data_IF_452024707108
#
_entry.id   IF_452024707108
#
_cell.length_a   1.000
_cell.length_b   1.000
_cell.length_c   1.000
_cell.angle_alpha   90.00
_cell.angle_beta   90.00
_cell.angle_gamma   90.00
#
_symmetry.space_group_name_H-M   'P 1'
#
loop_
_entity.id
_entity.type
_entity.pdbx_description
1 polymer ?
#
# COMPACT_ATOMS: atom_id res chain seq x y z
N UNK A 1 -6.05 3.50 38.62
CA UNK A 1 -6.69 3.80 37.20
C UNK A 1 -5.02 3.36 36.54
N UNK A 2 -5.44 2.44 35.49
CA UNK A 2 -4.56 1.39 35.07
C UNK A 2 -4.53 2.01 33.75
N UNK A 3 -3.15 2.49 33.30
CA UNK A 3 -3.18 2.51 31.68
C UNK A 3 -3.15 1.49 30.98
N UNK A 4 -4.22 1.32 29.56
CA UNK A 4 -4.42 -0.42 29.39
C UNK A 4 -3.36 -0.04 28.32
N UNK A 5 -2.30 -1.28 28.59
CA UNK A 5 -1.31 -2.17 28.39
C UNK A 5 -0.73 -1.39 27.03
N UNK A 6 0.36 -0.27 27.01
CA UNK A 6 0.88 0.17 26.09
C UNK A 6 1.09 -0.57 24.70
N UNK A 7 0.64 -0.74 23.11
CA UNK A 7 0.61 -1.61 22.43
C UNK A 7 1.43 -2.29 21.90
N UNK A 8 1.82 -3.55 22.18
CA UNK A 8 2.86 -4.23 22.15
C UNK A 8 3.32 -4.81 20.75
N UNK A 9 4.47 -4.36 20.05
CA UNK A 9 5.04 -5.30 19.42
C UNK A 9 5.58 -6.50 19.11
N UNK A 10 5.10 -7.83 18.78
CA UNK A 10 4.92 -9.08 18.39
C UNK A 10 6.23 -9.38 17.09
N UNK A 11 7.62 -9.32 17.57
CA UNK A 11 8.09 -10.00 16.66
C UNK A 11 7.59 -10.63 15.54
N UNK A 12 7.12 -11.66 15.80
CA UNK A 12 6.71 -12.61 14.61
C UNK A 12 5.64 -12.19 13.85
N UNK A 13 4.77 -11.20 14.43
CA UNK A 13 3.82 -10.50 13.50
C UNK A 13 3.99 -9.65 12.76
N UNK A 14 5.26 -9.17 13.28
CA UNK A 14 6.19 -8.06 12.04
C UNK A 14 6.94 -8.78 11.07
N UNK A 15 7.94 -9.74 11.70
CA UNK A 15 8.41 -10.67 9.98
C UNK A 15 7.02 -11.13 9.40
N UNK A 16 6.00 -11.70 9.72
CA UNK A 16 4.75 -12.69 9.20
C UNK A 16 4.60 -11.14 7.69
N UNK A 17 4.43 -9.91 8.81
CA UNK A 17 3.77 -8.43 7.57
C UNK A 17 4.50 -8.66 6.73
N UNK A 18 6.07 -8.49 7.26
CA UNK A 18 7.08 -8.16 6.44
C UNK A 18 7.07 -9.26 5.34
N UNK A 19 6.59 -10.47 5.25
CA UNK A 19 7.12 -11.64 4.09
C UNK A 19 5.43 -11.09 3.25
N UNK A 20 4.43 -10.82 3.86
CA UNK A 20 3.12 -10.76 2.72
C UNK A 20 3.53 -9.34 1.91
N UNK A 21 4.18 -8.03 2.76
CA UNK A 21 4.31 -7.00 2.06
C UNK A 21 5.29 -7.51 0.98
N UNK A 22 6.51 -8.19 1.23
CA UNK A 22 7.45 -8.75 0.06
C UNK A 22 7.12 -9.32 -0.94
N UNK A 23 6.14 -10.64 -0.96
CA UNK A 23 5.06 -11.56 -1.39
C UNK A 23 4.37 -10.85 -2.39
N UNK A 24 3.85 -9.46 -1.79
CA UNK A 24 3.36 -8.80 -2.45
C UNK A 24 3.55 -8.05 -3.70
N UNK A 25 4.95 -7.96 -3.49
CA UNK A 25 6.12 -6.77 -3.97
C UNK A 25 5.25 -5.76 -4.30
N UNK A 26 5.51 -5.19 -2.81
CA UNK A 26 4.71 -4.04 -2.60
C UNK A 26 6.37 -3.45 -2.20
N UNK A 27 7.37 -2.62 -2.50
CA UNK A 27 8.51 -2.26 -2.98
C UNK A 27 8.33 -0.71 -3.73
N UNK A 28 9.15 -0.17 -3.61
CA UNK A 28 9.29 1.30 -4.20
C UNK A 28 9.74 0.93 -5.32
N UNK A 29 10.37 0.31 -5.80
CA UNK A 29 10.59 -0.14 -7.97
C UNK A 29 9.15 -0.85 -8.15
N UNK A 30 8.48 -2.03 -7.28
CA UNK A 30 7.13 -2.46 -7.54
C UNK A 30 5.95 -1.92 -7.43
N UNK A 31 5.93 -0.65 -6.66
CA UNK A 31 5.08 0.52 -6.93
C UNK A 31 5.12 1.51 -8.19
N UNK A 32 6.51 1.41 -8.76
CA UNK A 32 6.67 2.76 -9.62
C UNK A 32 6.22 1.49 -10.92
N UNK A 33 6.38 0.43 -11.04
CA UNK A 33 6.39 -0.27 -12.17
C UNK A 33 4.81 -0.46 -12.04
N UNK A 34 4.03 -0.72 -11.44
CA UNK A 34 2.38 -0.48 -11.13
C UNK A 34 2.04 0.55 -11.41
N UNK A 35 2.18 1.96 -11.01
CA UNK A 35 2.24 3.22 -11.72
C UNK A 35 2.16 3.61 -12.82
N UNK A 36 3.58 2.97 -13.19
CA UNK A 36 4.31 3.54 -14.32
C UNK A 36 4.48 4.82 -14.38
N UNK A 37 5.77 4.96 -15.04
CA UNK A 37 6.25 6.48 -15.00
C UNK A 37 5.80 7.83 -15.12
N UNK A 38 4.72 7.78 -15.43
CA UNK A 38 3.42 9.12 -15.53
C UNK A 38 2.61 9.04 -14.23
N UNK A 39 2.02 7.82 -14.10
CA UNK A 39 1.56 8.51 -12.40
C UNK A 39 2.67 8.76 -11.52
N UNK A 40 3.60 7.66 -10.92
CA UNK A 40 4.68 7.87 -10.33
C UNK A 40 5.42 9.56 -10.33
N UNK A 41 5.68 9.62 -11.44
CA UNK A 41 6.01 11.42 -11.49
C UNK A 41 5.26 12.28 -11.17
N UNK A 42 3.88 12.47 -11.53
CA UNK A 42 2.62 13.11 -10.99
C UNK A 42 2.46 12.90 -9.41
N UNK A 43 2.12 11.86 -8.79
CA UNK A 43 2.44 11.91 -7.09
C UNK A 43 3.13 12.24 -6.68
N UNK A 44 4.76 11.95 -7.20
CA UNK A 44 5.92 13.06 -6.65
C UNK A 44 5.49 14.54 -6.42
N UNK A 45 4.80 15.08 -7.49
CA UNK A 45 4.15 16.15 -7.59
C UNK A 45 3.08 16.69 -6.90
N UNK A 46 2.69 15.56 -5.76
CA UNK A 46 1.25 15.82 -4.98
C UNK A 46 -0.03 15.25 -6.09
N UNK A 47 0.08 14.92 -7.13
CA UNK A 47 -1.05 15.14 -7.59
C UNK A 47 -1.97 13.39 -8.12
N UNK A 48 -2.65 13.53 -7.03
CA UNK A 48 -3.07 11.83 -6.97
C UNK A 48 -3.66 10.82 -7.89
N UNK A 49 -4.44 11.87 -8.57
CA UNK A 49 -5.43 11.36 -9.86
C UNK A 49 -4.53 10.54 -11.07
N UNK A 50 -3.66 10.55 -11.65
CA UNK A 50 -2.94 9.15 -12.25
C UNK A 50 -2.78 7.91 -11.47
N UNK A 51 -1.93 8.49 -10.13
CA UNK A 51 -2.43 6.60 -9.75
C UNK A 51 -3.13 6.50 -8.67
N UNK A 52 -4.49 7.25 -8.88
CA UNK A 52 -5.64 6.56 -8.65
C UNK A 52 -6.02 5.96 -9.80
N UNK A 53 -6.22 6.21 -10.92
CA UNK A 53 -6.49 5.65 -12.29
C UNK A 53 -5.76 4.37 -12.46
N UNK A 54 -4.08 4.30 -12.67
CA UNK A 54 -3.33 3.65 -12.54
C UNK A 54 -3.91 2.10 -11.35
N UNK A 55 -4.03 2.23 -10.22
CA UNK A 55 -4.29 1.69 -9.30
C UNK A 55 -5.75 1.20 -9.83
N UNK A 56 -6.44 1.78 -10.06
CA UNK A 56 -8.08 1.24 -10.41
C UNK A 56 -8.06 0.25 -12.02
N UNK A 57 -6.69 0.34 -12.53
CA UNK A 57 -6.87 -0.09 -14.07
C UNK A 57 -5.84 -1.82 -13.89
N UNK A 58 -5.42 -1.68 -12.66
CA UNK A 58 -4.57 -2.71 -12.30
C UNK A 58 -5.47 -4.14 -11.91
N UNK A 59 -6.82 -3.99 -11.44
CA UNK A 59 -7.50 -4.84 -11.15
C UNK A 59 -7.46 -5.71 -9.85
N UNK A 60 -7.27 -6.75 -9.99
CA UNK A 60 -7.08 -7.59 -8.43
C UNK A 60 -5.17 -7.81 -8.55
N UNK A 61 -4.48 -6.81 -8.93
CA UNK A 61 -3.18 -6.64 -8.37
C UNK A 61 -3.09 -6.26 -6.86
N UNK A 62 -2.73 -7.16 -6.01
CA UNK A 62 -2.37 -6.67 -4.56
C UNK A 62 -2.07 -5.23 -4.13
N UNK A 63 -1.07 -5.07 -4.96
CA UNK A 63 -0.24 -3.50 -5.03
C UNK A 63 -1.02 -2.11 -4.95
N UNK A 64 -2.13 -2.63 -6.11
CA UNK A 64 -3.29 -1.68 -6.16
C UNK A 64 -3.83 -1.56 -4.76
N UNK A 65 -4.51 -2.35 -4.16
CA UNK A 65 -5.30 -2.22 -2.84
C UNK A 65 -3.97 -1.31 -1.37
N UNK A 66 -2.83 -1.86 -1.61
CA UNK A 66 -2.03 -1.76 -0.64
C UNK A 66 -1.62 -0.22 -1.13
N UNK A 67 -1.55 0.37 -2.65
CA UNK A 67 -0.83 1.78 -2.71
C UNK A 67 -2.11 2.66 -2.06
N UNK A 68 -3.45 1.89 -2.85
CA UNK A 68 -4.40 3.23 -2.18
C UNK A 68 -4.92 3.02 -0.65
N UNK A 69 -4.71 2.30 0.24
CA UNK A 69 -4.73 2.27 1.52
C UNK A 69 -3.58 3.23 2.10
N UNK A 70 -2.48 2.68 1.35
CA UNK A 70 -1.46 3.19 2.68
C UNK A 70 -0.12 4.85 2.03
N UNK A 71 -0.86 4.95 0.54
CA UNK A 71 -0.05 5.90 0.05
C UNK A 71 -1.07 7.01 -0.45
N UNK A 72 -2.51 6.41 -1.32
CA UNK A 72 -3.33 7.79 -1.08
C UNK A 72 -4.62 7.87 -0.14
N UNK A 73 -4.49 6.85 1.12
CA UNK A 73 -5.09 7.28 1.76
C UNK A 73 -7.07 7.07 1.26
N UNK A 74 -7.00 6.17 0.57
CA UNK A 74 -8.42 5.82 -0.24
C UNK A 74 -8.89 4.96 0.35
N UNK A 75 -10.27 4.68 0.51
CA UNK A 75 -11.00 3.53 0.66
C UNK A 75 -10.39 2.32 -0.09
N UNK A 76 -10.69 1.26 0.76
CA UNK A 76 -10.43 -0.42 -0.22
C UNK A 76 -11.75 -0.96 0.38
N UNK A 77 -11.59 -1.95 -0.43
CA UNK A 77 -12.50 -3.29 -0.08
C UNK A 77 -11.92 -4.29 0.97
N UNK A 78 -12.70 -4.65 2.00
CA UNK A 78 -12.51 -5.73 2.74
C UNK A 78 -12.51 -6.91 1.82
N UNK A 79 -11.13 -7.65 2.11
CA UNK A 79 -11.24 -8.62 2.14
C UNK A 79 -12.59 -9.82 2.62
N UNK A 80 -12.75 -10.86 2.07
CA UNK A 80 -13.83 -11.82 2.22
C UNK A 80 -13.56 -12.68 3.16
#
# INVERSE_FOLDING_TARGET
MTDPAAPSVDPALVAALRADLADAGFTVPGVEDLLGPVAAAALHREEPVPALLATDAAGDDPRAALVRAFVLGVPVRAAA
#
